data_IF_399494471908
#
_entry.id   IF_399494471908
#
_cell.length_a   1.000
_cell.length_b   1.000
_cell.length_c   1.000
_cell.angle_alpha   90.00
_cell.angle_beta   90.00
_cell.angle_gamma   90.00
#
_symmetry.space_group_name_H-M   'P 1'
#
loop_
_entity.id
_entity.type
_entity.pdbx_description
1 polymer ?
#
# COMPACT_ATOMS: atom_id res chain seq x y z
N UNK A 1 9.62 -0.51 -34.01
CA UNK A 1 9.83 0.62 -33.45
C UNK A 1 8.91 0.97 -32.89
N UNK A 2 7.16 0.47 -33.09
CA UNK A 2 6.00 1.45 -32.68
C UNK A 2 5.40 -0.22 -31.68
N UNK A 3 6.04 -1.27 -31.99
CA UNK A 3 5.17 -2.58 -31.13
C UNK A 3 6.02 -2.68 -29.68
N UNK A 4 7.58 -1.93 -29.89
CA UNK A 4 8.20 -1.95 -28.46
C UNK A 4 7.86 -0.68 -27.67
N UNK A 5 6.76 0.18 -28.46
CA UNK A 5 6.67 1.48 -27.50
C UNK A 5 5.28 1.04 -27.30
N UNK A 6 4.04 0.13 -28.40
CA UNK A 6 2.83 -0.42 -27.05
C UNK A 6 3.18 -1.63 -26.25
N UNK A 7 4.07 -2.59 -26.04
CA UNK A 7 4.53 -3.48 -25.05
C UNK A 7 5.09 -2.44 -23.64
N UNK A 8 6.06 -1.53 -24.09
CA UNK A 8 6.39 -0.58 -22.63
C UNK A 8 5.23 0.15 -22.09
N UNK A 9 4.22 0.74 -23.16
CA UNK A 9 3.13 1.23 -22.32
C UNK A 9 2.00 0.23 -21.44
N UNK A 10 2.17 -1.00 -22.25
CA UNK A 10 0.99 -2.27 -21.22
C UNK A 10 1.23 -2.72 -20.27
N UNK A 11 2.97 -2.33 -19.85
CA UNK A 11 4.19 -3.05 -18.80
C UNK A 11 3.87 -2.26 -17.71
N UNK A 12 3.85 -0.56 -18.28
CA UNK A 12 3.99 0.42 -17.27
C UNK A 12 2.46 0.43 -16.65
N UNK A 13 1.63 -0.02 -17.34
CA UNK A 13 0.03 0.21 -16.31
C UNK A 13 -0.08 -0.93 -15.53
N UNK A 14 0.79 -1.95 -15.70
CA UNK A 14 0.58 -3.02 -14.71
C UNK A 14 1.48 -3.05 -13.38
N UNK A 15 1.90 -2.38 -13.36
CA UNK A 15 2.76 -1.45 -11.90
C UNK A 15 2.37 -0.33 -11.22
N UNK A 16 1.12 0.22 -11.75
CA UNK A 16 0.33 1.23 -11.28
C UNK A 16 -0.37 0.68 -10.21
N UNK A 17 0.20 0.08 -9.28
CA UNK A 17 -0.91 -0.11 -7.88
C UNK A 17 0.02 0.31 -6.60
N UNK A 18 -0.86 1.35 -6.39
CA UNK A 18 -0.07 1.88 -5.20
C UNK A 18 -0.69 1.41 -3.78
N UNK A 19 -1.23 0.14 -3.14
CA UNK A 19 -2.06 -0.48 -2.37
C UNK A 19 -0.85 -1.01 -1.92
N UNK A 20 -0.34 -0.87 -0.27
CA UNK A 20 0.50 -1.47 0.44
C UNK A 20 -0.44 -2.84 1.26
N UNK A 21 -0.15 -4.09 0.48
CA UNK A 21 -0.66 -5.11 1.73
C UNK A 21 0.41 -5.77 2.77
N UNK A 22 0.01 -5.67 4.07
CA UNK A 22 0.55 -6.30 4.67
C UNK A 22 0.42 -7.46 5.55
N UNK A 23 1.34 -8.72 5.51
CA UNK A 23 -0.12 -10.08 6.09
C UNK A 23 -0.73 -10.46 5.37
N UNK A 24 -1.09 -9.93 3.61
CA UNK A 24 -2.40 -10.42 3.20
C UNK A 24 -1.33 -10.42 1.48
N UNK A 25 -1.70 -11.33 0.87
CA UNK A 25 -1.16 -11.68 -0.36
C UNK A 25 -2.34 -11.01 -1.60
N UNK A 26 -3.48 -10.88 -1.02
CA UNK A 26 -4.40 -10.52 -2.11
C UNK A 26 -5.46 -9.36 -1.18
N UNK A 27 -4.53 -7.68 -1.02
CA UNK A 27 -5.02 -6.90 -0.27
C UNK A 27 -6.87 -6.45 -1.08
N UNK A 28 -7.23 -5.54 0.14
CA UNK A 28 -8.81 -5.21 -0.51
C UNK A 28 -8.35 -3.96 -1.55
N UNK A 29 -8.82 -4.26 -2.83
CA UNK A 29 -8.76 -3.04 -3.83
C UNK A 29 -9.41 -1.58 -3.59
N UNK A 30 -10.40 -1.82 -2.66
CA UNK A 30 -11.30 -0.33 -1.88
C UNK A 30 -9.90 0.40 -0.89
N UNK A 31 -9.20 -0.44 -0.40
CA UNK A 31 -8.07 -0.05 0.55
C UNK A 31 -6.99 0.41 -0.06
N UNK A 32 -6.35 1.83 0.77
CA UNK A 32 -5.06 2.37 0.56
C UNK A 32 -3.90 1.70 0.95
N UNK A 33 -4.64 0.75 2.57
CA UNK A 33 -3.37 -0.16 3.37
C UNK A 33 -4.35 -1.04 3.97
N UNK A 34 -4.16 -2.33 3.89
CA UNK A 34 -4.37 -3.74 3.84
C UNK A 34 -4.05 -4.15 4.93
N UNK A 35 -4.36 -4.39 6.02
CA UNK A 35 -3.58 -5.18 7.19
C UNK A 35 -4.11 -6.41 8.10
N UNK A 36 -3.81 -7.74 7.72
CA UNK A 36 -4.40 -8.75 8.55
C UNK A 36 -3.21 -9.33 9.42
N UNK A 37 -3.48 -9.37 10.62
CA UNK A 37 -3.44 -10.03 11.51
C UNK A 37 -4.23 -10.45 12.62
N UNK A 38 -3.65 -11.72 13.44
CA UNK A 38 -4.37 -12.65 14.20
C UNK A 38 -4.01 -11.85 15.79
N UNK A 39 -2.76 -11.57 16.04
CA UNK A 39 -2.12 -11.06 17.59
C UNK A 39 -2.05 -9.77 17.71
N UNK A 40 -1.68 -8.73 16.48
CA UNK A 40 -1.45 -7.54 17.07
C UNK A 40 -1.90 -6.58 16.17
N UNK A 41 -2.56 -5.04 16.37
CA UNK A 41 -3.08 -4.41 15.61
C UNK A 41 -1.98 -2.82 15.66
N UNK A 42 -2.81 -2.49 14.68
CA UNK A 42 -1.76 -0.85 13.86
C UNK A 42 -1.57 -0.17 15.03
N UNK A 43 -0.37 0.55 15.20
CA UNK A 43 0.36 1.53 16.31
C UNK A 43 0.27 2.86 15.17
N UNK A 44 -0.69 3.62 15.33
CA UNK A 44 -0.65 4.93 14.85
C UNK A 44 -0.20 6.20 15.70
N UNK A 45 0.70 7.23 15.10
CA UNK A 45 1.70 8.12 15.63
C UNK A 45 0.78 8.29 17.23
N UNK A 46 2.27 8.16 18.02
CA UNK A 46 1.37 8.57 19.35
C UNK A 46 2.09 10.08 20.04
N UNK A 47 1.10 10.59 20.23
CA UNK A 47 2.05 12.26 20.57
C UNK A 47 2.20 12.09 22.29
N UNK A 48 3.49 12.41 22.99
CA UNK A 48 3.56 12.16 24.04
C UNK A 48 3.10 13.27 24.41
N UNK A 49 2.47 13.26 25.75
CA UNK A 49 2.41 14.55 26.40
C UNK A 49 2.93 15.70 27.10
N UNK A 50 3.08 16.56 26.25
CA UNK A 50 3.26 17.82 26.39
C UNK A 50 3.25 18.11 28.10
N UNK A 51 4.14 18.49 28.93
CA UNK A 51 3.91 18.43 30.27
C UNK A 51 4.07 20.15 30.30
N UNK A 52 2.45 20.44 29.91
CA UNK A 52 2.13 21.97 30.09
C UNK A 52 2.37 22.52 31.41
N UNK A 53 4.01 22.94 31.67
CA UNK A 53 4.20 23.29 32.77
C UNK A 53 2.66 24.61 33.46
#
# INVERSE_FOLDING_TARGET
>A
MKKLLVSRVLLITYLKEGQVGIGTTSPNSDAVLDITSTTSGLLLPRLPFINTN
#
